data_IF_777876313239
#
_entry.id   IF_777876313239
#
_cell.length_a   1.000
_cell.length_b   1.000
_cell.length_c   1.000
_cell.angle_alpha   90.00
_cell.angle_beta   90.00
_cell.angle_gamma   90.00
#
_symmetry.space_group_name_H-M   'P 1'
#
loop_
_entity.id
_entity.type
_entity.pdbx_description
1 polymer ?
#
# COMPACT_ATOMS: atom_id res chain seq x y z
N UNK A 1 -29.03 53.04 -0.20
CA UNK A 1 -27.65 53.05 -0.57
C UNK A 1 -26.97 52.54 0.63
N UNK A 2 -25.85 52.15 0.71
CA UNK A 2 -25.62 50.74 -0.19
C UNK A 2 -24.87 49.60 0.69
N UNK A 3 -25.84 48.25 -0.01
CA UNK A 3 -26.11 46.56 0.54
C UNK A 3 -24.45 46.39 0.10
N UNK A 4 -23.27 45.76 0.87
CA UNK A 4 -22.25 44.97 -0.37
C UNK A 4 -21.90 44.06 0.75
N UNK A 5 -22.25 43.01 0.64
CA UNK A 5 -21.50 41.58 0.79
C UNK A 5 -20.77 40.67 1.53
N UNK A 6 -21.28 39.79 2.67
CA UNK A 6 -20.52 38.65 3.83
C UNK A 6 -21.23 37.61 3.02
N UNK A 7 -21.63 36.92 2.33
CA UNK A 7 -21.65 35.99 0.94
C UNK A 7 -21.04 35.01 0.62
N UNK A 8 -20.05 33.80 1.68
CA UNK A 8 -19.39 33.13 1.52
C UNK A 8 -19.02 31.98 1.79
N UNK A 9 -19.50 32.05 2.93
CA UNK A 9 -19.61 30.26 4.05
C UNK A 9 -20.40 29.52 4.08
N UNK A 10 -21.57 29.84 3.40
CA UNK A 10 -22.72 29.16 3.57
C UNK A 10 -23.01 28.07 2.07
N UNK A 11 -22.47 28.36 0.93
CA UNK A 11 -22.27 27.73 -0.08
C UNK A 11 -22.12 26.25 -0.04
N UNK A 12 -20.86 26.34 0.15
CA UNK A 12 -20.24 24.28 0.75
C UNK A 12 -20.83 23.70 1.92
N UNK A 13 -21.77 23.99 2.65
CA UNK A 13 -22.88 23.26 3.52
C UNK A 13 -23.57 23.03 2.99
N UNK A 14 -24.44 23.86 2.02
CA UNK A 14 -25.55 23.43 0.98
C UNK A 14 -25.41 21.99 0.38
N UNK A 15 -24.26 22.32 -0.65
CA UNK A 15 -24.16 21.17 -2.03
C UNK A 15 -23.41 19.58 -1.13
N UNK A 16 -23.36 19.96 -0.15
CA UNK A 16 -22.52 18.72 1.02
C UNK A 16 -24.15 17.71 1.32
N UNK A 17 -24.97 18.87 2.25
CA UNK A 17 -26.58 17.97 2.49
C UNK A 17 -27.56 17.77 1.48
N UNK A 18 -27.20 18.24 0.00
CA UNK A 18 -28.30 17.90 -0.96
C UNK A 18 -28.18 16.62 -1.32
N UNK A 19 -26.69 15.99 -1.32
CA UNK A 19 -26.82 14.90 -2.11
C UNK A 19 -26.97 13.50 -1.13
N UNK A 20 -27.72 13.36 -0.29
CA UNK A 20 -27.99 12.39 0.89
C UNK A 20 -29.02 11.79 0.76
N UNK A 21 -30.21 12.63 -0.09
CA UNK A 21 -31.69 12.23 0.07
C UNK A 21 -32.17 12.04 -1.68
N UNK A 22 -32.15 11.40 -2.66
CA UNK A 22 -32.60 10.31 -3.31
C UNK A 22 -32.51 9.20 -3.38
N UNK A 23 -33.66 8.06 -2.72
CA UNK A 23 -33.63 6.58 -3.05
C UNK A 23 -35.19 6.49 -4.01
N UNK A 24 -34.53 5.39 -5.30
CA UNK A 24 -35.61 4.99 -5.90
C UNK A 24 -34.56 3.83 -7.00
N UNK A 25 -35.61 2.58 -6.86
CA UNK A 25 -34.79 1.31 -6.75
C UNK A 25 -34.66 0.58 -8.15
N UNK A 26 -34.27 -0.54 -7.99
CA UNK A 26 -34.04 -1.84 -9.36
C UNK A 26 -33.92 -1.58 -10.77
N UNK A 27 -33.02 -2.25 -10.98
CA UNK A 27 -33.33 -3.92 -11.59
C UNK A 27 -32.10 -4.82 -12.09
N UNK A 28 -31.99 -5.76 -11.58
CA UNK A 28 -30.46 -6.33 -11.93
C UNK A 28 -30.57 -7.18 -14.03
N UNK A 29 -29.76 -7.08 -13.86
CA UNK A 29 -28.69 -7.78 -15.51
C UNK A 29 -27.45 -7.70 -15.32
N UNK A 30 -26.76 -9.02 -16.26
CA UNK A 30 -25.35 -9.37 -15.35
C UNK A 30 -24.28 -9.05 -16.30
N UNK A 31 -23.48 -8.23 -16.26
CA UNK A 31 -22.28 -8.05 -16.73
C UNK A 31 -21.45 -6.82 -16.04
N UNK A 32 -20.90 -6.64 -14.75
CA UNK A 32 -20.56 -5.39 -14.53
C UNK A 32 -19.63 -5.47 -13.86
N UNK A 33 -18.45 -5.32 -14.31
CA UNK A 33 -17.12 -5.57 -13.60
C UNK A 33 -16.85 -3.64 -13.41
N UNK A 34 -17.49 -2.85 -13.93
CA UNK A 34 -17.61 -1.57 -13.89
C UNK A 34 -18.58 -1.09 -13.16
N UNK A 35 -18.21 -0.69 -11.95
CA UNK A 35 -19.14 0.30 -10.98
C UNK A 35 -19.16 1.41 -11.16
N UNK A 36 -20.60 1.85 -12.05
CA UNK A 36 -20.51 3.16 -12.45
C UNK A 36 -20.61 4.38 -11.23
N UNK A 37 -20.16 5.31 -11.06
CA UNK A 37 -20.53 6.12 -10.05
C UNK A 37 -19.08 6.10 -9.00
N UNK A 38 -17.76 6.78 -8.98
CA UNK A 38 -16.88 6.59 -7.78
C UNK A 38 -17.36 7.25 -6.86
N UNK A 39 -17.58 6.65 -6.19
CA UNK A 39 -17.49 6.57 -4.38
C UNK A 39 -16.45 6.42 -4.45
N UNK A 40 -15.58 7.86 -3.95
CA UNK A 40 -13.92 7.79 -3.19
C UNK A 40 -13.57 6.59 -1.92
N UNK A 41 -13.67 5.20 -2.42
CA UNK A 41 -13.57 4.22 -1.15
C UNK A 41 -12.19 4.20 -0.74
N UNK A 42 -12.51 5.33 0.10
CA UNK A 42 -11.43 5.34 1.45
C UNK A 42 -10.67 4.39 1.88
N UNK A 43 -9.26 3.91 2.26
CA UNK A 43 -8.60 2.71 2.48
C UNK A 43 -8.84 2.89 4.05
N UNK A 44 -8.59 3.43 4.59
CA UNK A 44 -9.11 4.05 5.98
C UNK A 44 -10.13 4.76 5.88
N UNK A 45 -11.06 5.04 7.27
CA UNK A 45 -11.64 5.62 7.47
C UNK A 45 -11.48 6.62 7.93
N UNK A 46 -12.80 7.95 8.00
CA UNK A 46 -12.08 9.15 8.19
C UNK A 46 -12.41 8.74 9.78
N UNK A 47 -13.24 8.25 10.46
CA UNK A 47 -13.06 7.30 12.02
C UNK A 47 -11.21 7.08 12.03
N UNK A 48 -11.00 6.02 11.36
CA UNK A 48 -9.54 5.35 11.64
C UNK A 48 -8.20 6.75 11.51
N UNK A 49 -8.71 7.77 10.62
CA UNK A 49 -8.19 9.06 10.45
C UNK A 49 -8.01 9.69 11.12
N UNK A 50 -9.25 10.15 12.05
CA UNK A 50 -9.90 10.98 12.99
C UNK A 50 -9.92 12.41 12.79
N UNK A 51 -10.04 12.43 11.19
CA UNK A 51 -10.12 13.63 10.50
C UNK A 51 -11.44 14.54 11.16
N UNK A 52 -12.43 14.27 11.72
CA UNK A 52 -13.72 14.81 11.94
C UNK A 52 -12.83 15.14 13.65
N UNK A 53 -12.51 14.67 14.49
CA UNK A 53 -11.84 14.85 15.97
C UNK A 53 -11.19 16.00 15.63
N UNK A 54 -10.29 16.02 14.49
CA UNK A 54 -9.39 17.35 14.14
C UNK A 54 -10.40 18.31 14.02
N UNK A 55 -11.08 18.02 13.06
CA UNK A 55 -11.99 19.47 12.39
C UNK A 55 -12.49 19.96 13.96
N UNK A 56 -13.04 19.35 14.93
CA UNK A 56 -13.89 19.60 16.12
C UNK A 56 -12.87 20.28 16.78
N UNK A 57 -11.72 19.77 16.65
CA UNK A 57 -11.09 20.50 17.75
C UNK A 57 -10.45 21.84 16.87
N UNK A 58 -9.92 22.13 16.09
CA UNK A 58 -10.11 23.21 15.46
C UNK A 58 -11.43 24.42 15.33
N UNK A 59 -12.46 24.01 15.59
CA UNK A 59 -13.58 24.72 16.21
C UNK A 59 -13.29 24.91 17.53
N UNK A 60 -13.36 24.33 18.25
CA UNK A 60 -12.89 24.64 19.72
C UNK A 60 -11.53 26.17 20.35
N UNK A 61 -11.16 25.60 19.61
CA UNK A 61 -9.62 26.23 19.43
C UNK A 61 -10.05 27.31 18.80
N UNK A 62 -10.30 27.82 17.71
CA UNK A 62 -11.04 28.73 17.06
C UNK A 62 -12.13 29.44 17.81
N UNK A 63 -13.25 28.70 18.37
CA UNK A 63 -13.91 29.99 19.39
C UNK A 63 -13.30 30.50 20.40
N UNK A 64 -12.51 29.89 21.48
CA UNK A 64 -11.49 29.98 22.47
C UNK A 64 -10.47 31.57 22.15
N UNK A 65 -10.50 31.26 21.08
CA UNK A 65 -9.69 32.83 20.48
C UNK A 65 -10.52 34.10 20.19
N UNK A 66 -11.26 33.93 20.00
CA UNK A 66 -12.79 35.06 19.57
C UNK A 66 -12.29 35.95 18.45
N UNK A 67 -11.71 35.06 17.51
CA UNK A 67 -10.72 35.72 16.41
C UNK A 67 -9.66 36.11 16.41
N UNK A 68 -8.98 36.03 17.31
CA UNK A 68 -7.19 36.54 17.61
C UNK A 68 -6.63 36.10 16.68
N UNK A 69 -6.88 35.55 15.58
CA UNK A 69 -5.90 34.49 14.88
C UNK A 69 -4.42 35.22 14.63
N UNK A 70 -4.50 36.58 13.98
CA UNK A 70 -3.73 36.75 12.99
C UNK A 70 -2.78 37.16 14.30
N UNK A 71 -2.60 37.76 15.67
CA UNK A 71 -2.31 38.16 16.67
C UNK A 71 -1.75 37.27 17.33
N UNK A 72 -2.09 36.30 17.49
CA UNK A 72 -1.78 34.64 18.07
C UNK A 72 -0.24 34.01 16.77
N UNK A 73 -0.30 34.29 15.34
CA UNK A 73 0.68 34.12 14.24
C UNK A 73 1.80 35.43 14.34
N UNK A 74 1.01 36.59 14.58
CA UNK A 74 2.35 37.70 14.89
C UNK A 74 3.02 37.20 16.16
N UNK A 75 2.36 36.54 16.91
CA UNK A 75 2.87 36.42 18.14
C UNK A 75 4.10 35.38 18.42
N UNK A 76 3.75 33.95 17.65
CA UNK A 76 5.00 33.00 17.30
C UNK A 76 5.83 33.49 16.17
N UNK A 77 5.61 34.08 15.25
CA UNK A 77 6.71 34.92 14.30
C UNK A 77 7.45 35.61 15.39
N UNK A 78 7.31 36.31 16.19
CA UNK A 78 7.90 37.58 16.84
C UNK A 78 8.90 36.46 17.68
N UNK A 79 8.52 35.49 18.46
CA UNK A 79 8.93 34.36 18.98
C UNK A 79 9.92 33.70 18.28
N UNK A 80 10.29 33.71 17.20
CA UNK A 80 10.81 32.88 16.20
C UNK A 80 11.98 33.49 16.08
N UNK A 81 11.56 34.90 15.56
CA UNK A 81 12.21 36.01 15.20
C UNK A 81 13.52 36.36 16.18
N UNK A 82 12.67 36.20 17.69
CA UNK A 82 13.88 36.34 18.96
C UNK A 82 14.39 35.26 19.71
N UNK A 83 14.46 34.25 18.50
CA UNK A 83 15.02 32.41 19.00
C UNK A 83 14.51 32.05 20.15
N UNK A 84 13.48 32.77 20.59
CA UNK A 84 12.46 32.00 21.97
C UNK A 84 12.15 30.87 22.02
N UNK A 85 12.01 30.57 23.02
CA UNK A 85 11.45 28.91 23.72
C UNK A 85 9.74 28.40 22.62
N UNK A 86 9.71 27.62 22.41
CA UNK A 86 8.37 27.42 21.86
C UNK A 86 7.53 26.01 22.90
N UNK A 87 6.86 26.95 23.32
CA UNK A 87 5.61 25.35 24.27
C UNK A 87 5.09 24.29 23.53
N UNK A 88 4.69 23.38 24.18
CA UNK A 88 4.05 22.42 23.75
C UNK A 88 2.70 22.67 23.28
N UNK A 89 1.92 23.32 23.88
CA UNK A 89 0.94 24.09 23.75
C UNK A 89 0.53 24.98 22.98
N UNK A 90 1.51 26.21 22.18
CA UNK A 90 1.75 26.90 21.43
C UNK A 90 1.74 26.49 19.97
N UNK A 91 2.93 25.18 19.83
CA UNK A 91 2.60 24.48 18.49
C UNK A 91 1.45 23.64 18.49
N UNK A 92 0.83 23.32 19.38
CA UNK A 92 -0.10 22.43 19.30
C UNK A 92 -1.44 23.35 19.00
N UNK A 93 -1.83 24.69 19.26
CA UNK A 93 -2.81 25.74 19.14
C UNK A 93 -2.56 26.46 17.47
N UNK A 94 -1.41 26.30 17.34
CA UNK A 94 -1.32 27.07 15.51
C UNK A 94 -1.26 26.10 14.69
N UNK A 95 -1.04 24.49 15.03
CA UNK A 95 -1.70 23.71 14.37
C UNK A 95 -3.14 23.53 14.23
N UNK A 96 -3.91 23.72 14.71
CA UNK A 96 -5.56 23.80 14.83
C UNK A 96 -6.06 25.08 14.01
N UNK A 97 -4.99 26.20 14.09
CA UNK A 97 -5.11 27.33 13.66
C UNK A 97 -5.25 27.38 12.18
N UNK A 98 -4.37 26.53 11.62
CA UNK A 98 -3.51 26.38 10.49
C UNK A 98 -5.52 26.78 8.94
N UNK A 99 -5.10 27.12 8.58
CA UNK A 99 -6.62 27.32 7.48
C UNK A 99 -6.24 27.49 6.07
N UNK A 100 -4.71 28.01 5.68
CA UNK A 100 -4.54 28.39 4.60
C UNK A 100 -2.94 27.93 4.58
N UNK A 101 -1.98 27.51 2.85
CA UNK A 101 -1.49 26.93 2.85
C UNK A 101 0.30 28.09 3.60
N UNK A 102 0.12 29.23 3.47
CA UNK A 102 0.66 30.68 4.12
C UNK A 102 1.10 30.02 5.42
N UNK A 103 -0.38 29.23 6.15
CA UNK A 103 -0.24 29.60 7.47
C UNK A 103 0.74 27.96 7.99
N UNK A 104 1.06 27.12 7.16
CA UNK A 104 1.34 25.91 7.33
C UNK A 104 2.94 26.30 7.32
N UNK A 105 2.94 27.02 6.06
CA UNK A 105 4.71 27.28 6.02
C UNK A 105 5.01 28.19 6.90
N UNK A 106 4.81 28.85 8.23
CA UNK A 106 4.62 29.16 9.08
C UNK A 106 4.57 28.06 10.16
N UNK A 107 3.84 27.22 10.13
CA UNK A 107 3.95 25.89 11.05
C UNK A 107 5.16 25.00 10.69
N UNK A 108 5.65 24.97 9.68
CA UNK A 108 6.47 24.18 8.98
C UNK A 108 7.95 24.90 10.17
N UNK A 109 7.94 25.91 9.74
CA UNK A 109 9.41 26.48 10.91
C UNK A 109 9.34 26.66 12.07
N UNK A 110 8.00 26.58 12.50
CA UNK A 110 7.84 26.49 13.87
C UNK A 110 8.10 24.69 14.59
N UNK A 111 7.88 23.83 13.64
CA UNK A 111 8.10 22.25 13.79
C UNK A 111 9.39 22.06 13.80
N UNK A 112 10.32 22.65 13.06
CA UNK A 112 11.82 22.73 13.27
C UNK A 112 13.04 23.26 14.42
N UNK A 113 11.90 24.74 14.45
CA UNK A 113 12.58 24.80 15.98
C UNK A 113 12.25 24.19 16.80
N UNK A 114 11.03 23.88 17.28
CA UNK A 114 10.31 23.53 18.79
C UNK A 114 10.99 21.66 18.29
N UNK A 115 11.43 20.79 17.11
CA UNK A 115 11.84 19.75 17.37
C UNK A 115 13.54 20.18 17.51
N UNK A 116 14.00 21.08 17.07
CA UNK A 116 15.17 21.53 17.16
C UNK A 116 15.46 21.28 18.92
N UNK A 117 14.57 22.01 19.55
CA UNK A 117 14.76 22.71 20.79
C UNK A 117 14.66 21.15 21.57
N UNK A 118 13.60 20.01 21.32
CA UNK A 118 13.63 19.13 21.98
C UNK A 118 14.18 17.51 21.89
N UNK A 119 15.09 17.87 21.08
CA UNK A 119 15.42 16.08 20.66
C UNK A 119 16.17 15.87 21.59
N UNK A 120 16.78 15.86 22.90
CA UNK A 120 17.34 15.57 24.28
C UNK A 120 16.13 15.26 24.99
N UNK A 121 14.38 15.80 24.89
CA UNK A 121 14.19 14.99 26.26
C UNK A 121 13.49 14.35 25.60
N UNK A 122 12.90 13.32 26.31
CA UNK A 122 12.44 12.16 26.42
C UNK A 122 11.48 11.82 25.56
N UNK A 123 11.05 11.92 24.47
CA UNK A 123 10.20 11.82 23.65
C UNK A 123 8.81 10.56 24.46
N UNK A 124 8.05 11.43 24.91
CA UNK A 124 6.79 10.50 25.66
C UNK A 124 5.38 11.12 26.05
N UNK A 125 5.55 12.59 25.54
CA UNK A 125 3.91 13.10 26.14
C UNK A 125 3.12 13.53 24.75
N UNK A 126 3.17 13.96 23.53
CA UNK A 126 2.79 14.26 23.19
C UNK A 126 3.32 14.17 21.35
N UNK A 127 2.43 13.36 20.62
CA UNK A 127 2.70 13.17 18.64
C UNK A 127 2.09 14.30 18.05
N UNK A 128 2.84 15.51 17.49
CA UNK A 128 2.43 16.33 16.80
C UNK A 128 2.52 15.71 15.22
N UNK A 129 3.17 14.50 15.18
CA UNK A 129 3.09 14.01 13.48
C UNK A 129 1.38 13.86 13.00
N UNK A 130 0.74 13.04 13.62
CA UNK A 130 -0.49 13.22 13.01
C UNK A 130 -1.37 14.46 12.86
N UNK A 131 -1.05 15.28 13.85
CA UNK A 131 -1.86 16.44 13.19
C UNK A 131 -1.31 17.20 12.25
N UNK A 132 -0.14 17.40 12.20
CA UNK A 132 0.53 17.96 10.93
C UNK A 132 -0.21 17.00 9.96
N UNK A 133 0.14 15.43 9.30
CA UNK A 133 -0.29 15.02 8.66
C UNK A 133 -1.98 15.12 8.02
N UNK A 134 -2.65 15.21 9.23
CA UNK A 134 -4.49 15.64 9.06
C UNK A 134 -4.89 16.99 8.56
N UNK A 135 -3.68 18.12 9.11
CA UNK A 135 -3.92 19.53 8.33
C UNK A 135 -3.45 19.11 6.88
N UNK A 136 -2.55 18.72 6.32
CA UNK A 136 -1.82 18.28 5.30
C UNK A 136 -2.72 17.77 4.47
N UNK A 137 -3.73 16.78 4.95
CA UNK A 137 -5.15 16.05 4.48
C UNK A 137 -6.22 17.00 4.04
N UNK A 138 -6.68 17.81 4.83
CA UNK A 138 -7.55 19.09 4.79
C UNK A 138 -7.09 19.45 3.85
N UNK A 139 -6.16 20.13 3.86
CA UNK A 139 -5.58 21.35 2.85
C UNK A 139 -5.33 20.66 1.67
N UNK A 140 -5.00 19.45 1.18
CA UNK A 140 -4.59 19.11 0.05
C UNK A 140 -3.16 19.08 -0.05
N UNK A 141 -2.23 19.42 0.76
CA UNK A 141 -0.59 19.70 1.21
C UNK A 141 -0.09 18.12 0.85
N UNK A 142 -0.30 17.55 -0.10
CA UNK A 142 0.56 16.16 -0.27
C UNK A 142 1.93 16.43 -0.64
N UNK A 143 2.63 17.01 -0.82
CA UNK A 143 3.93 17.34 -1.89
C UNK A 143 4.80 17.94 -0.15
N UNK A 144 3.96 19.54 0.65
CA UNK A 144 4.60 19.68 1.62
C UNK A 144 4.58 18.01 2.98
N UNK A 145 3.68 17.59 2.58
CA UNK A 145 3.72 16.29 3.76
C UNK A 145 4.70 14.85 3.47
N UNK A 146 4.83 15.05 2.30
CA UNK A 146 5.92 13.95 1.82
C UNK A 146 7.66 14.71 1.98
N UNK A 147 7.96 15.51 1.73
CA UNK A 147 8.95 16.53 2.05
C UNK A 147 9.19 16.27 3.24
N UNK A 148 8.42 16.82 4.49
CA UNK A 148 8.66 16.77 5.89
C UNK A 148 8.82 15.31 6.42
N UNK A 149 8.23 14.40 5.93
CA UNK A 149 8.25 13.05 6.63
C UNK A 149 9.64 12.04 6.14
N UNK A 150 10.28 13.06 4.98
CA UNK A 150 11.27 12.14 4.49
C UNK A 150 12.12 13.22 5.09
N UNK A 151 12.68 14.03 5.39
CA UNK A 151 13.86 14.96 6.21
C UNK A 151 14.04 14.89 7.14
N UNK A 152 15.71 14.77 7.34
CA UNK A 152 16.31 14.08 7.94
C UNK A 152 16.61 14.75 9.53
N UNK A 153 16.02 16.27 9.03
CA UNK A 153 16.44 16.95 10.39
C UNK A 153 15.28 17.02 11.55
N UNK A 154 14.02 15.91 10.75
CA UNK A 154 12.50 16.38 11.75
C UNK A 154 12.84 14.60 11.73
N UNK A 155 13.91 13.64 12.32
CA UNK A 155 14.04 12.33 11.92
C UNK A 155 13.41 12.38 13.66
N UNK A 156 12.67 11.53 14.58
CA UNK A 156 12.18 11.14 15.29
C UNK A 156 11.00 11.70 15.58
N UNK A 157 10.93 13.10 15.21
CA UNK A 157 9.44 13.98 15.05
C UNK A 157 8.40 13.27 14.51
N UNK A 158 8.26 11.98 13.13
CA UNK A 158 7.38 11.61 13.06
C UNK A 158 7.31 9.94 13.60
N UNK A 159 7.87 9.70 14.64
CA UNK A 159 7.81 8.17 15.09
C UNK A 159 6.29 7.71 15.15
N UNK A 160 5.61 8.14 15.32
CA UNK A 160 4.43 7.75 15.24
C UNK A 160 3.98 6.72 13.98
N UNK A 161 3.20 5.87 13.73
CA UNK A 161 3.07 5.09 12.55
C UNK A 161 1.66 5.60 11.81
N UNK A 162 1.03 6.38 12.82
CA UNK A 162 -0.15 7.19 12.21
C UNK A 162 -0.18 8.02 11.46
N UNK A 163 1.08 8.86 11.69
CA UNK A 163 1.79 10.08 10.47
C UNK A 163 1.79 9.36 9.34
N UNK A 164 2.46 8.07 9.18
CA UNK A 164 2.39 8.06 7.98
C UNK A 164 1.14 7.11 6.99
N UNK A 165 0.30 6.21 7.84
CA UNK A 165 -0.42 5.65 7.80
C UNK A 165 -1.80 6.66 7.08
N UNK A 166 -1.89 8.05 7.83
CA UNK A 166 -2.64 9.19 7.28
C UNK A 166 -2.09 9.99 5.78
N UNK A 167 -0.40 9.87 5.75
CA UNK A 167 -0.08 10.54 4.55
C UNK A 167 -0.22 9.26 3.40
N UNK A 168 -0.08 7.88 3.95
CA UNK A 168 -0.21 7.24 2.37
C UNK A 168 -1.86 6.85 2.33
N UNK A 169 -2.52 7.05 2.98
CA UNK A 169 -4.00 7.18 2.53
C UNK A 169 -4.35 8.25 1.67
N UNK A 170 -3.98 9.87 2.24
CA UNK A 170 -3.73 11.09 1.03
C UNK A 170 -3.55 10.89 -0.13
N UNK A 171 -2.07 9.82 -0.35
CA UNK A 171 -1.73 9.61 -1.43
C UNK A 171 -2.12 8.53 -2.50
N UNK A 172 -2.98 7.62 -1.47
CA UNK A 172 -3.68 6.74 -2.53
C UNK A 172 -4.62 7.11 -2.73
N UNK A 173 -5.52 7.82 -2.42
CA UNK A 173 -6.96 8.72 -2.65
C UNK A 173 -6.73 9.98 -3.82
N UNK A 174 -5.27 10.28 -3.74
CA UNK A 174 -4.57 10.69 -5.08
C UNK A 174 -4.16 10.32 -6.12
N UNK A 175 -4.21 9.49 -6.44
CA UNK A 175 -3.43 7.98 -7.07
C UNK A 175 -2.07 8.23 -7.21
N UNK A 176 -1.18 8.78 -6.05
CA UNK A 176 0.06 9.24 -6.28
C UNK A 176 0.84 7.88 -5.69
N UNK A 177 0.59 6.53 -6.47
CA UNK A 177 0.85 5.40 -5.96
C UNK A 177 2.58 5.46 -5.18
N UNK A 178 3.28 5.83 -6.44
CA UNK A 178 4.72 5.36 -5.95
C UNK A 178 5.10 6.38 -5.32
N UNK A 179 4.42 7.50 -5.04
CA UNK A 179 5.01 8.00 -3.76
C UNK A 179 4.61 8.31 -2.29
N UNK A 180 3.65 6.74 -2.19
CA UNK A 180 2.96 6.22 -1.28
C UNK A 180 3.71 4.91 -0.88
N UNK A 181 4.05 4.45 -1.94
CA UNK A 181 5.01 3.02 -1.87
C UNK A 181 6.63 3.81 -1.23
N UNK A 182 7.02 5.43 -1.61
CA UNK A 182 8.11 5.57 -1.11
C UNK A 182 8.05 6.12 0.44
N UNK A 183 6.95 6.87 0.75
CA UNK A 183 6.28 7.16 2.52
C UNK A 183 6.44 5.25 2.82
N UNK A 184 5.84 4.74 2.47
CA UNK A 184 5.99 3.02 3.23
C UNK A 184 7.52 3.08 3.42
N UNK A 185 8.41 2.82 2.50
CA UNK A 185 10.09 2.61 2.51
C UNK A 185 10.94 3.54 3.53
N UNK A 186 10.03 4.75 3.46
CA UNK A 186 10.68 5.28 4.35
C UNK A 186 10.80 5.04 6.12
N UNK A 187 9.10 4.58 6.18
CA UNK A 187 8.73 4.53 7.37
C UNK A 187 9.46 3.18 7.96
N UNK A 188 9.83 2.23 6.98
CA UNK A 188 10.95 1.48 7.10
C UNK A 188 12.06 1.66 7.55
N UNK A 189 12.78 2.49 6.92
CA UNK A 189 14.14 2.95 7.28
C UNK A 189 14.31 3.86 8.47
N UNK A 190 13.24 4.59 8.88
CA UNK A 190 13.12 5.16 10.09
C UNK A 190 12.61 4.25 11.29
N UNK A 191 12.82 2.86 10.93
CA UNK A 191 12.09 1.70 12.14
C UNK A 191 11.26 1.57 12.88
N UNK A 192 10.27 3.05 12.07
CA UNK A 192 8.62 2.39 12.70
C UNK A 192 8.11 1.72 12.48
N UNK A 193 7.29 1.24 13.60
CA UNK A 193 6.68 -0.72 13.63
C UNK A 193 5.02 -0.21 12.46
N UNK A 194 5.38 -0.90 12.15
CA UNK A 194 4.29 -1.21 10.94
C UNK A 194 2.90 -1.72 11.93
N UNK A 195 1.59 -1.21 11.46
CA UNK A 195 0.33 -1.21 12.25
C UNK A 195 -0.49 -2.23 11.13
N UNK A 196 -1.39 -2.62 11.95
CA UNK A 196 -2.27 -3.44 10.87
C UNK A 196 -3.27 -2.78 9.71
N UNK A 197 -3.02 -1.21 9.70
CA UNK A 197 -3.71 -0.37 9.14
C UNK A 197 -2.32 0.30 7.86
N UNK A 198 -1.10 -0.52 8.31
CA UNK A 198 -0.32 0.00 7.51
C UNK A 198 0.11 -1.12 6.51
N UNK A 199 -0.05 -2.20 6.97
CA UNK A 199 -0.48 -3.12 6.50
C UNK A 199 -1.14 -3.72 5.17
N UNK A 200 -2.30 -2.86 5.81
CA UNK A 200 -3.74 -3.11 4.47
C UNK A 200 -3.05 -1.86 3.22
N UNK A 201 -2.37 -1.00 3.89
CA UNK A 201 -2.19 0.43 2.81
C UNK A 201 -1.55 -0.73 2.15
N UNK A 202 -0.27 -0.66 2.13
CA UNK A 202 1.13 -1.64 1.62
C UNK A 202 0.52 -2.49 0.65
N UNK A 203 0.12 -3.56 1.09
CA UNK A 203 -1.24 -4.10 0.04
C UNK A 203 -1.85 -3.94 -0.65
N UNK A 204 -2.67 -2.61 -0.77
CA UNK A 204 -3.52 -1.92 -1.74
C UNK A 204 -2.41 -1.38 -2.70
N UNK A 205 -1.61 -0.59 -2.39
CA UNK A 205 -0.14 0.44 -2.93
C UNK A 205 0.29 -0.77 -3.82
N UNK A 206 0.78 -2.25 -3.53
CA UNK A 206 1.10 -2.50 -4.38
C UNK A 206 -0.07 -3.23 -5.13
N UNK A 207 -1.41 -3.39 -5.23
CA UNK A 207 -2.04 -3.90 -5.93
C UNK A 207 -2.53 -3.01 -7.13
N UNK A 208 -2.51 -1.29 -6.52
CA UNK A 208 -2.51 -0.61 -7.51
C UNK A 208 -1.48 -0.60 -8.94
N UNK A 209 0.08 -0.67 -8.27
CA UNK A 209 1.22 -0.68 -8.79
C UNK A 209 1.20 -1.81 -9.63
N UNK A 210 1.03 -2.99 -9.69
CA UNK A 210 1.47 -4.01 -9.84
C UNK A 210 2.96 -4.53 -10.80
N UNK A 211 3.36 -3.82 -10.28
CA UNK A 211 5.26 -3.96 -10.90
C UNK A 211 5.98 -4.90 -10.05
N UNK A 212 6.66 -5.30 -10.94
CA UNK A 212 7.77 -6.49 -10.23
C UNK A 212 7.81 -5.95 -8.88
N UNK A 213 8.37 -5.16 -8.91
CA UNK A 213 9.25 -4.59 -7.26
C UNK A 213 8.17 -4.18 -6.14
N UNK A 214 6.90 -3.48 -6.59
CA UNK A 214 6.35 -3.97 -5.47
C UNK A 214 5.41 -4.72 -5.30
N UNK A 215 5.53 -6.14 -6.43
CA UNK A 215 4.99 -7.68 -5.52
C UNK A 215 6.03 -8.11 -4.35
N UNK A 216 7.38 -8.21 -4.79
CA UNK A 216 8.92 -8.31 -4.12
C UNK A 216 8.66 -7.53 -2.65
N UNK A 217 8.09 -6.56 -2.51
CA UNK A 217 7.91 -6.18 -1.47
C UNK A 217 6.69 -6.66 -0.90
N UNK A 218 6.03 -6.52 -1.29
CA UNK A 218 4.58 -7.42 -0.77
C UNK A 218 4.95 -8.96 -0.05
N UNK A 219 6.21 -9.65 -0.55
CA UNK A 219 5.96 -10.77 -0.34
C UNK A 219 7.07 -10.90 1.00
N UNK A 220 8.34 -9.81 0.79
CA UNK A 220 8.80 -9.76 2.52
C UNK A 220 8.13 -9.18 3.40
N UNK A 221 7.03 -8.30 2.97
CA UNK A 221 6.08 -8.03 4.30
C UNK A 221 5.40 -8.93 4.47
N UNK A 222 4.90 -9.93 3.82
CA UNK A 222 4.18 -11.26 4.29
C UNK A 222 5.12 -12.28 5.20
N UNK A 223 6.44 -12.39 4.73
CA UNK A 223 7.56 -13.03 5.29
C UNK A 223 7.76 -12.49 6.73
N UNK A 224 8.11 -11.34 6.71
CA UNK A 224 8.41 -10.49 7.89
C UNK A 224 7.15 -10.84 8.98
N UNK A 225 6.12 -10.47 8.65
CA UNK A 225 4.85 -10.69 9.09
C UNK A 225 4.44 -12.45 9.88
N UNK A 226 4.53 -12.96 8.97
CA UNK A 226 4.51 -14.74 9.39
C UNK A 226 5.84 -14.70 10.67
N UNK A 227 6.96 -14.49 10.38
CA UNK A 227 8.03 -14.63 11.44
C UNK A 227 7.41 -14.30 12.43
N UNK A 228 6.94 -12.83 12.83
CA UNK A 228 6.29 -12.21 13.65
C UNK A 228 5.19 -12.70 14.62
N UNK A 229 4.37 -13.70 13.87
CA UNK A 229 3.25 -14.29 14.36
C UNK A 229 2.38 -13.70 14.57
N UNK A 230 2.23 -12.51 13.42
CA UNK A 230 0.98 -11.40 13.67
C UNK A 230 -0.43 -11.62 12.61
N UNK A 231 -1.36 -11.83 13.31
CA UNK A 231 -2.51 -12.54 12.06
C UNK A 231 -2.56 -10.95 11.41
N UNK A 232 -3.10 -11.70 9.90
CA UNK A 232 -3.12 -10.14 9.11
C UNK A 232 -5.27 -10.01 8.85
N UNK A 233 -5.34 -9.11 8.87
CA UNK A 233 -6.91 -8.87 8.91
C UNK A 233 -7.03 -9.41 7.22
N UNK A 234 -7.72 -10.17 7.57
CA UNK A 234 -9.05 -11.16 6.23
C UNK A 234 -8.93 -9.94 5.08
N UNK A 235 -8.68 -8.37 4.85
CA UNK A 235 -8.92 -7.71 3.88
C UNK A 235 -7.48 -7.38 3.25
N UNK A 236 -6.46 -7.98 4.21
CA UNK A 236 -4.87 -7.62 3.75
C UNK A 236 -4.88 -9.13 2.91
N UNK A 237 -5.32 -10.66 3.13
CA UNK A 237 -5.74 -11.45 2.70
C UNK A 237 -5.86 -11.31 0.98
N UNK A 238 -6.98 -10.68 1.16
CA UNK A 238 -7.94 -10.47 -0.15
C UNK A 238 -6.97 -9.81 -1.03
N UNK A 239 -6.32 -8.53 -0.90
CA UNK A 239 -5.17 -7.89 -1.05
C UNK A 239 -4.02 -8.48 -2.05
N UNK A 240 -3.66 -9.69 -1.07
CA UNK A 240 -2.66 -10.28 -1.40
C UNK A 240 -2.77 -11.26 -2.46
N UNK A 241 -4.11 -12.13 -2.43
CA UNK A 241 -5.03 -13.18 -3.36
C UNK A 241 -4.71 -11.85 -4.68
N UNK A 242 -5.41 -10.93 -4.51
CA UNK A 242 -5.67 -10.03 -6.22
C UNK A 242 -4.71 -9.99 -6.47
N UNK A 243 -3.50 -9.10 -5.92
CA UNK A 243 -1.97 -8.83 -6.48
C UNK A 243 -1.30 -10.63 -6.94
N UNK A 244 -1.45 -11.75 -6.41
CA UNK A 244 -1.54 -12.86 -6.94
C UNK A 244 -1.88 -13.42 -8.04
N UNK A 245 -3.46 -13.43 -8.36
CA UNK A 245 -3.94 -13.24 -9.34
C UNK A 245 -3.74 -12.13 -10.61
N UNK A 246 -2.94 -10.95 -9.89
CA UNK A 246 -2.87 -10.31 -11.44
C UNK A 246 -1.32 -10.30 -11.55
N UNK A 247 -0.79 -11.20 -10.99
CA UNK A 247 0.52 -11.34 -11.49
C UNK A 247 1.05 -12.82 -12.29
N UNK A 248 0.14 -13.93 -12.28
CA UNK A 248 -0.57 -14.86 -13.02
C UNK A 248 -0.81 -14.57 -14.29
N UNK A 249 -0.85 -13.51 -14.47
CA UNK A 249 -1.43 -13.24 -15.83
C UNK A 249 -0.27 -12.86 -16.54
N UNK A 250 0.68 -12.30 -16.08
CA UNK A 250 1.97 -11.80 -16.58
C UNK A 250 2.90 -12.47 -16.24
N UNK A 251 3.22 -13.28 -15.38
CA UNK A 251 4.57 -14.31 -14.81
C UNK A 251 4.28 -15.87 -15.50
N UNK A 252 5.89 -16.01 -16.29
CA UNK A 252 5.55 -17.14 -16.90
C UNK A 252 6.56 -18.36 -16.22
N UNK A 253 5.51 -19.04 -15.09
CA UNK A 253 6.20 -20.26 -14.04
C UNK A 253 5.30 -21.45 -14.83
N UNK A 254 6.03 -22.41 -14.36
CA UNK A 254 4.98 -23.83 -14.59
C UNK A 254 3.83 -23.68 -13.89
N UNK A 255 3.56 -23.91 -12.58
CA UNK A 255 2.83 -23.13 -11.55
C UNK A 255 1.49 -22.02 -11.90
N UNK A 256 1.88 -20.88 -12.59
CA UNK A 256 1.24 -20.03 -12.40
C UNK A 256 0.61 -20.43 -14.22
N UNK A 257 1.54 -21.15 -14.88
CA UNK A 257 0.95 -21.53 -16.32
C UNK A 257 -0.75 -22.33 -16.46
N UNK A 258 -0.36 -23.53 -15.72
CA UNK A 258 -1.27 -24.13 -14.73
C UNK A 258 -2.66 -23.64 -14.30
N UNK A 259 -2.34 -22.47 -13.43
CA UNK A 259 -3.30 -21.93 -12.61
C UNK A 259 -4.00 -21.11 -13.86
N UNK A 260 -3.54 -20.12 -14.57
CA UNK A 260 -3.93 -19.25 -15.88
C UNK A 260 -4.89 -19.97 -16.10
N UNK A 261 -4.11 -21.60 -17.20
CA UNK A 261 -5.04 -22.35 -17.94
C UNK A 261 -6.91 -22.44 -17.16
N UNK A 262 -6.44 -22.89 -16.08
CA UNK A 262 -7.74 -22.98 -14.72
C UNK A 262 -8.77 -22.13 -14.93
N UNK A 263 -8.09 -21.08 -14.78
CA UNK A 263 -9.10 -19.56 -14.09
C UNK A 263 -9.71 -18.85 -15.46
N UNK A 264 -8.93 -19.46 -16.54
CA UNK A 264 -9.59 -19.03 -17.41
C UNK A 264 -10.40 -19.82 -18.20
N UNK A 265 -10.47 -21.18 -18.04
CA UNK A 265 -11.40 -22.49 -18.05
C UNK A 265 -12.64 -22.08 -17.42
N UNK A 266 -12.65 -21.67 -16.24
CA UNK A 266 -13.83 -21.44 -15.36
C UNK A 266 -14.20 -19.72 -15.10
N UNK A 267 -13.47 -19.40 -16.31
CA UNK A 267 -14.38 -17.65 -16.20
C UNK A 267 -14.86 -17.16 -17.18
N UNK A 268 -14.60 -18.68 -17.96
CA UNK A 268 -14.95 -18.57 -19.46
C UNK A 268 -14.33 -17.85 -21.12
N UNK A 269 -13.18 -17.40 -20.28
CA UNK A 269 -12.40 -16.66 -21.15
C UNK A 269 -11.82 -18.11 -22.21
N UNK A 270 -12.59 -18.46 -23.20
CA UNK A 270 -11.82 -19.50 -23.92
C UNK A 270 -11.16 -19.31 -25.14
N UNK A 271 -11.11 -18.16 -26.03
CA UNK A 271 -10.26 -17.78 -26.61
C UNK A 271 -9.09 -17.59 -25.79
N UNK A 272 -8.95 -16.54 -24.70
CA UNK A 272 -7.66 -16.45 -24.03
C UNK A 272 -6.70 -17.97 -23.35
N UNK A 273 -7.84 -18.58 -23.09
CA UNK A 273 -7.03 -20.15 -22.76
C UNK A 273 -6.92 -20.78 -23.92
N UNK A 274 -7.14 -20.82 -24.99
CA UNK A 274 -6.26 -21.56 -26.41
C UNK A 274 -5.48 -20.92 -27.01
N UNK A 275 -5.33 -19.50 -26.81
CA UNK A 275 -4.09 -18.41 -26.99
C UNK A 275 -2.82 -18.60 -26.38
N UNK A 276 -2.76 -19.29 -24.95
CA UNK A 276 -2.20 -19.18 -23.75
C UNK A 276 -1.64 -20.51 -23.39
N UNK A 277 -2.34 -21.79 -24.49
CA UNK A 277 -1.63 -23.30 -24.82
C UNK A 277 -0.79 -22.81 -25.98
N UNK A 278 -1.61 -22.49 -27.17
CA UNK A 278 -1.15 -21.88 -28.42
C UNK A 278 0.63 -21.48 -28.21
N UNK A 279 0.48 -20.14 -27.34
CA UNK A 279 1.75 -19.16 -26.72
C UNK A 279 3.07 -19.73 -26.49
N UNK A 280 2.40 -21.30 -25.55
CA UNK A 280 3.10 -22.47 -24.74
C UNK A 280 4.04 -23.28 -25.69
N UNK A 281 3.13 -23.54 -26.75
CA UNK A 281 3.75 -24.62 -27.45
C UNK A 281 4.67 -23.73 -28.70
N UNK A 282 4.37 -23.00 -29.15
CA UNK A 282 5.48 -22.42 -29.96
C UNK A 282 6.83 -21.46 -29.36
N UNK A 283 6.32 -21.19 -28.44
CA UNK A 283 7.99 -21.24 -27.54
C UNK A 283 9.16 -21.86 -26.92
N UNK A 284 8.39 -23.23 -27.71
CA UNK A 284 10.06 -24.20 -27.48
C UNK A 284 10.72 -23.99 -28.04
N UNK A 285 12.14 -22.90 -27.60
CA UNK A 285 13.30 -23.06 -28.45
C UNK A 285 14.11 -24.40 -27.25
N UNK A 286 15.25 -24.91 -27.93
CA UNK A 286 15.77 -25.82 -27.44
C UNK A 286 16.44 -25.49 -26.24
N UNK A 287 17.03 -24.28 -25.64
CA UNK A 287 17.60 -23.77 -24.75
C UNK A 287 16.96 -23.28 -23.85
N UNK A 288 15.50 -22.89 -23.86
CA UNK A 288 14.79 -22.37 -22.56
C UNK A 288 14.10 -23.75 -22.04
N UNK A 289 13.52 -23.74 -21.20
CA UNK A 289 12.60 -24.59 -20.11
C UNK A 289 11.44 -25.06 -20.81
N UNK A 290 11.08 -25.49 -21.36
CA UNK A 290 9.79 -25.77 -21.34
C UNK A 290 8.85 -25.53 -20.35
N UNK A 291 7.86 -25.26 -21.08
CA UNK A 291 6.36 -25.21 -19.86
C UNK A 291 5.51 -26.54 -20.09
N UNK A 292 5.60 -26.85 -18.78
CA UNK A 292 4.81 -27.88 -18.66
C UNK A 292 3.40 -27.72 -17.87
N UNK A 293 2.59 -28.28 -18.41
CA UNK A 293 1.24 -28.52 -17.93
C UNK A 293 0.61 -29.89 -17.44
N UNK A 294 -0.16 -29.71 -16.47
CA UNK A 294 -0.97 -31.24 -15.78
C UNK A 294 -1.76 -31.60 -16.63
N UNK A 295 -1.71 -32.62 -17.18
CA UNK A 295 -2.70 -33.56 -17.56
C UNK A 295 -4.61 -33.18 -17.31
N UNK A 296 -5.20 -33.23 -16.08
CA UNK A 296 -5.76 -32.64 -15.54
C UNK A 296 -6.43 -31.22 -15.81
N UNK A 297 -5.26 -30.59 -15.43
CA UNK A 297 -6.17 -28.88 -15.52
C UNK A 297 -6.16 -28.94 -17.38
N UNK A 298 -5.37 -29.38 -18.15
CA UNK A 298 -5.61 -29.65 -19.94
C UNK A 298 -7.20 -30.77 -20.12
N UNK A 299 -7.36 -31.45 -18.81
CA UNK A 299 -8.88 -32.19 -19.11
C UNK A 299 -9.81 -31.53 -19.22
N UNK A 300 -9.90 -30.59 -18.12
CA UNK A 300 -10.52 -29.88 -17.87
C UNK A 300 -10.94 -28.44 -18.64
N UNK A 301 -9.86 -27.91 -19.12
CA UNK A 301 -10.31 -27.21 -20.07
C UNK A 301 -10.59 -27.92 -21.39
N UNK A 302 -10.16 -28.81 -21.65
CA UNK A 302 -11.34 -29.50 -22.97
C UNK A 302 -12.36 -29.90 -22.68
N UNK A 303 -13.15 -30.26 -21.73
CA UNK A 303 -14.44 -30.38 -21.12
C UNK A 303 -15.21 -28.84 -21.32
N UNK A 304 -14.53 -27.92 -21.12
CA UNK A 304 -15.58 -26.46 -21.20
C UNK A 304 -15.14 -25.43 -22.69
N UNK A 305 -14.43 -26.53 -23.48
CA UNK A 305 -14.55 -26.08 -24.89
C UNK A 305 -15.43 -26.79 -25.36
N UNK A 306 -16.12 -27.87 -25.81
CA UNK A 306 -17.35 -28.76 -26.09
C UNK A 306 -17.83 -27.96 -26.82
N UNK A 307 -18.33 -26.62 -25.75
CA UNK A 307 -19.60 -26.12 -26.62
C UNK A 307 -19.05 -25.17 -27.70
N UNK A 308 -17.94 -24.74 -27.80
CA UNK A 308 -17.47 -24.08 -29.42
C UNK A 308 -16.71 -25.50 -30.15
N UNK A 309 -16.97 -25.76 -31.54
CA UNK A 309 -16.14 -26.56 -32.00
C UNK A 309 -15.09 -26.34 -32.92
N UNK A 310 -14.53 -24.51 -32.85
CA UNK A 310 -14.18 -23.59 -33.55
C UNK A 310 -12.75 -24.01 -32.53
N UNK A 311 -12.94 -23.24 -31.19
CA UNK A 311 -11.98 -23.10 -30.38
C UNK A 311 -11.32 -24.69 -30.21
N UNK A 312 -12.59 -25.77 -29.99
CA UNK A 312 -11.82 -27.28 -29.61
C UNK A 312 -11.13 -28.09 -30.80
N UNK A 313 -11.51 -27.76 -31.91
CA UNK A 313 -10.16 -28.18 -33.08
C UNK A 313 -8.85 -27.21 -32.81
N UNK A 314 -8.80 -26.07 -32.67
CA UNK A 314 -7.28 -25.51 -32.22
C UNK A 314 -6.91 -26.07 -31.19
N UNK A 315 -7.68 -25.88 -29.94
CA UNK A 315 -7.43 -26.35 -28.90
C UNK A 315 -6.29 -28.22 -28.69
N UNK A 316 -6.94 -28.97 -29.39
CA UNK A 316 -7.04 -30.23 -29.82
C UNK A 316 -5.68 -30.63 -30.61
N UNK A 317 -5.30 -30.11 -31.66
CA UNK A 317 -4.12 -29.85 -32.34
C UNK A 317 -2.92 -29.32 -31.58
N UNK A 318 -3.08 -28.05 -30.80
CA UNK A 318 -2.14 -27.80 -29.38
C UNK A 318 -1.92 -28.49 -28.60
N UNK A 319 -2.78 -29.42 -28.14
CA UNK A 319 -2.99 -30.37 -27.55
C UNK A 319 -2.00 -31.57 -27.76
N UNK A 320 -2.33 -32.08 -28.99
CA UNK A 320 -1.42 -32.80 -29.73
C UNK A 320 -0.19 -32.71 -29.88
N UNK A 321 0.03 -31.27 -30.19
CA UNK A 321 1.78 -30.80 -30.25
C UNK A 321 2.44 -31.14 -28.94
N UNK A 322 1.77 -30.91 -27.46
CA UNK A 322 1.84 -30.44 -26.30
C UNK A 322 2.57 -32.11 -25.66
N UNK A 323 1.80 -33.49 -26.36
CA UNK A 323 2.11 -34.17 -25.88
C UNK A 323 3.06 -35.09 -26.67
N UNK A 324 2.85 -34.47 -27.96
CA UNK A 324 4.23 -35.02 -29.01
C UNK A 324 5.52 -34.32 -28.28
N UNK A 325 5.85 -33.29 -27.80
CA UNK A 325 6.91 -32.63 -27.20
C UNK A 325 7.22 -33.05 -26.18
N UNK A 326 6.59 -33.62 -25.17
CA UNK A 326 6.49 -34.53 -23.81
C UNK A 326 6.69 -32.95 -22.63
N UNK A 327 5.50 -32.21 -23.20
CA UNK A 327 5.47 -30.89 -22.31
C UNK A 327 3.96 -31.47 -21.58
N UNK A 328 3.23 -32.67 -21.41
CA UNK A 328 2.44 -32.75 -20.10
C UNK A 328 2.78 -33.76 -19.48
N UNK A 329 2.89 -33.74 -17.88
CA UNK A 329 2.65 -34.25 -16.61
C UNK A 329 1.74 -34.78 -16.34
N UNK A 330 2.23 -36.02 -15.55
CA UNK A 330 0.72 -36.35 -15.20
C UNK A 330 0.57 -36.05 -13.39
N UNK A 331 1.15 -34.85 -13.19
CA UNK A 331 1.35 -34.48 -11.53
C UNK A 331 -0.07 -33.76 -11.94
N UNK A 332 -0.98 -34.07 -10.41
CA UNK A 332 -1.92 -32.54 -10.64
C UNK A 332 -1.72 -31.63 -10.23
N UNK A 333 -2.58 -30.45 -10.34
CA UNK A 333 -2.35 -29.16 -10.01
C UNK A 333 -1.84 -29.07 -8.59
N UNK A 334 -2.34 -29.65 -7.50
CA UNK A 334 -2.16 -29.76 -6.22
C UNK A 334 -1.47 -30.31 -5.71
N UNK A 335 -0.40 -31.55 -6.38
CA UNK A 335 0.60 -32.24 -6.14
C UNK A 335 1.77 -31.28 -6.97
N UNK A 336 1.41 -30.28 -7.34
CA UNK A 336 2.56 -29.29 -7.79
C UNK A 336 2.39 -28.35 -7.01
N UNK A 337 1.29 -27.75 -6.40
CA UNK A 337 1.10 -26.92 -5.59
C UNK A 337 1.74 -27.42 -3.75
N UNK A 338 1.84 -28.61 -3.89
CA UNK A 338 2.17 -29.40 -2.56
C UNK A 338 3.75 -29.83 -2.50
N UNK A 339 4.12 -29.38 -3.96
CA UNK A 339 5.90 -29.68 -3.65
C UNK A 339 6.79 -28.50 -3.45
N UNK A 340 7.33 -29.15 -2.41
CA UNK A 340 8.36 -27.94 -1.82
C UNK A 340 8.94 -27.68 -2.80
N UNK A 341 9.34 -26.46 -2.84
CA UNK A 341 10.83 -25.13 -3.85
C UNK A 341 11.86 -25.84 -3.75
N UNK A 342 12.18 -26.82 -5.08
CA UNK A 342 13.39 -27.12 -4.85
C UNK A 342 14.59 -25.56 -4.44
N UNK A 343 15.09 -25.74 -2.83
CA UNK A 343 15.77 -25.41 -2.07
C UNK A 343 16.68 -24.86 -3.42
N UNK A 344 17.19 -23.44 -3.83
CA UNK A 344 18.37 -22.61 -4.40
C UNK A 344 19.02 -22.88 -2.63
N UNK A 345 20.03 -24.12 -3.42
CA UNK A 345 20.74 -24.30 -2.33
C UNK A 345 22.16 -23.00 -1.99
N UNK A 346 21.90 -21.97 -2.37
CA UNK A 346 22.82 -20.72 -1.86
C UNK A 346 22.76 -20.13 -0.43
N UNK A 347 21.38 -20.37 -0.25
CA UNK A 347 21.29 -19.77 0.96
C UNK A 347 21.89 -20.50 2.23
N UNK A 348 21.70 -21.69 1.98
CA UNK A 348 22.41 -22.37 3.48
C UNK A 348 23.83 -22.60 3.96
N UNK A 349 24.78 -22.35 2.33
CA UNK A 349 25.97 -22.43 2.07
C UNK A 349 26.45 -20.89 3.29
N UNK A 350 25.91 -19.57 3.01
CA UNK A 350 26.20 -18.23 3.80
C UNK A 350 25.91 -18.73 5.67
N UNK A 351 25.15 -19.48 5.56
CA UNK A 351 24.62 -19.58 7.64
C UNK A 351 25.33 -20.83 7.78
N UNK A 352 26.14 -21.67 6.94
CA UNK A 352 27.28 -23.01 7.98
C UNK A 352 28.44 -22.16 7.22
N UNK A 353 29.55 -21.34 6.80
CA UNK A 353 30.71 -20.94 7.02
C UNK A 353 30.68 -20.57 8.78
N UNK A 354 30.73 -21.17 9.30
CA UNK A 354 31.68 -21.50 10.86
C UNK A 354 32.91 -20.67 10.56
N UNK A 355 33.09 -19.71 10.59
CA UNK A 355 34.68 -19.11 9.98
C UNK A 355 35.54 -20.40 11.35
N UNK A 356 36.43 -21.27 11.06
CA UNK A 356 36.91 -22.20 11.32
C UNK A 356 38.63 -21.16 11.15
N UNK A 357 39.70 -20.96 11.59
CA UNK A 357 40.82 -20.50 11.55
C UNK A 357 41.68 -21.03 10.89
N UNK A 358 41.92 -20.52 9.40
CA UNK A 358 43.02 -21.62 8.63
C UNK A 358 44.40 -22.16 9.04
N UNK A 359 44.51 -21.19 10.66
CA UNK A 359 45.74 -21.37 10.88
C UNK A 359 46.07 -22.59 12.03
N UNK A 360 44.76 -22.35 12.25
CA UNK A 360 44.53 -23.38 13.83
C UNK A 360 43.51 -24.36 14.01
N UNK A 361 42.29 -24.74 12.74
CA UNK A 361 41.42 -25.91 12.40
C UNK A 361 40.68 -25.96 13.49
N UNK A 362 40.30 -24.74 14.54
CA UNK A 362 39.29 -24.88 15.28
C UNK A 362 38.04 -23.51 14.89
N UNK A 363 36.78 -24.11 15.75
CA UNK A 363 36.05 -23.04 15.48
C UNK A 363 35.58 -22.13 16.34
N UNK A 364 35.40 -20.54 15.76
CA UNK A 364 35.65 -19.81 16.77
C UNK A 364 34.61 -19.61 17.94
N UNK A 365 34.36 -19.44 19.13
CA UNK A 365 33.74 -19.39 20.36
C UNK A 365 32.41 -18.08 20.06
N UNK A 366 31.20 -18.03 19.99
CA UNK A 366 30.58 -17.23 19.95
C UNK A 366 30.14 -16.48 20.86
N UNK A 367 31.48 -15.37 21.51
CA UNK A 367 30.98 -14.79 22.44
C UNK A 367 29.78 -12.81 21.84
N UNK A 368 28.64 -12.77 22.24
CA UNK A 368 28.55 -11.65 22.55
C UNK A 368 27.46 -11.32 22.61
N UNK A 369 26.57 -11.78 23.40
CA UNK A 369 25.28 -12.01 23.95
C UNK A 369 25.61 -11.54 25.51
N UNK A 370 25.60 -10.30 26.00
CA UNK A 370 25.81 -10.00 27.41
C UNK A 370 26.74 -8.41 27.30
N UNK A 371 25.87 -7.13 27.12
CA UNK A 371 25.72 -6.18 28.16
C UNK A 371 24.99 -5.28 27.73
#
# INVERSE_FOLDING_TARGET
MATVVVGGSNRLLREAIKRSALRVPLAAAPSCWKCPQGAKRYLLTEEVLRLHEFQQQKLVIGCQLHGEKDTYFSTVEEKLMKNRLILKDELKMLLHLCQTESDVEVAKKVIYRYHAENKNVAFGEFKFGPIFMRLCYELDLEASAVELIKDQALHGFFSDCTSFNILMDLLFVKSRYECALDVLLEMRKQGVKFSRDTCMLAYAICYKLNSSESCKICTTLLEDMQLKGVLMPRRVYCFAVAVALKQIKDTENRICSNLKVLLQAKSGDLEGLVQTVERASDRASVFVKRHEFCMQVLTTAREKLQGDPTLYVRFEETFAKLQASGQVTSLTLDDLLCQMPRTRKHYTQLLKQKKVSQRTFKPLPSALLSE
#
